data_IF_701495795220
#
_entry.id   IF_701495795220
#
_cell.length_a   1.000
_cell.length_b   1.000
_cell.length_c   1.000
_cell.angle_alpha   90.00
_cell.angle_beta   90.00
_cell.angle_gamma   90.00
#
_symmetry.space_group_name_H-M   'P 1'
#
loop_
_entity.id
_entity.type
_entity.pdbx_description
1 polymer ?
#
# COMPACT_ATOMS: atom_id res chain seq x y z
N UNK A 1 -0.85 -6.23 3.78
CA UNK A 1 0.10 -5.43 4.94
C UNK A 1 1.43 -6.68 5.45
N UNK A 2 0.43 -7.33 5.79
CA UNK A 2 1.26 -8.52 6.83
C UNK A 2 2.13 -8.62 6.04
N UNK A 3 2.85 -8.56 4.63
CA UNK A 3 3.78 -9.48 3.52
C UNK A 3 4.19 -8.53 3.40
N UNK A 4 4.96 -8.67 2.69
CA UNK A 4 6.09 -7.67 1.42
C UNK A 4 7.07 -6.77 2.12
N UNK A 5 7.93 -5.95 1.82
CA UNK A 5 8.74 -5.06 2.20
C UNK A 5 8.16 -4.03 3.19
N UNK A 6 7.01 -3.47 3.28
CA UNK A 6 6.05 -2.85 3.41
C UNK A 6 6.89 -2.00 4.88
N UNK A 7 6.96 -2.86 6.25
CA UNK A 7 6.74 -2.85 7.18
C UNK A 7 8.20 -2.59 7.43
N UNK A 8 8.94 -2.78 6.78
CA UNK A 8 10.74 -2.72 6.78
C UNK A 8 10.60 -0.96 6.03
N UNK A 9 10.31 -1.16 5.14
CA UNK A 9 10.69 0.44 4.11
C UNK A 9 10.03 1.37 4.50
N UNK A 10 8.67 1.22 5.15
CA UNK A 10 7.60 2.98 5.84
C UNK A 10 8.70 3.66 6.37
N UNK A 11 9.15 3.67 7.72
CA UNK A 11 10.51 4.20 8.43
C UNK A 11 11.26 5.11 7.56
N UNK A 12 12.00 3.91 6.42
CA UNK A 12 13.11 4.78 5.72
C UNK A 12 12.27 5.54 4.66
N UNK A 13 10.97 5.55 4.41
CA UNK A 13 10.59 6.52 3.61
C UNK A 13 10.52 7.55 4.19
N UNK A 14 9.82 7.83 5.14
CA UNK A 14 9.39 8.66 6.07
C UNK A 14 10.80 9.26 6.43
N UNK A 15 11.98 9.00 6.93
CA UNK A 15 13.28 9.57 6.88
C UNK A 15 13.57 10.14 5.73
N UNK A 16 12.91 9.85 4.66
CA UNK A 16 13.70 10.66 3.53
C UNK A 16 12.73 11.70 3.17
N UNK A 17 11.31 11.42 3.02
CA UNK A 17 10.32 12.53 3.37
C UNK A 17 10.58 13.62 4.45
N UNK A 18 10.87 13.70 5.51
CA UNK A 18 11.30 14.81 6.79
C UNK A 18 12.46 15.39 6.40
N UNK A 19 13.40 14.67 5.28
CA UNK A 19 14.86 15.27 5.40
C UNK A 19 14.56 16.25 4.04
N UNK A 20 13.74 15.94 2.93
CA UNK A 20 13.33 16.95 2.14
C UNK A 20 12.56 17.94 2.45
N UNK A 21 11.63 17.84 3.70
CA UNK A 21 10.63 18.92 3.85
C UNK A 21 9.16 18.65 3.29
N UNK A 22 8.86 17.56 3.02
CA UNK A 22 7.62 16.87 2.23
C UNK A 22 7.12 16.21 3.17
N UNK A 23 7.11 16.38 4.15
CA UNK A 23 5.87 15.49 5.14
C UNK A 23 6.97 14.27 6.02
N UNK A 24 5.58 13.92 6.43
CA UNK A 24 5.79 12.44 7.42
C UNK A 24 5.13 11.21 7.40
N UNK A 25 4.91 10.53 8.56
CA UNK A 25 3.84 9.58 8.57
C UNK A 25 2.77 9.64 8.07
N UNK A 26 1.87 10.81 7.72
CA UNK A 26 0.18 11.06 7.72
C UNK A 26 0.95 11.36 6.09
N UNK A 27 1.89 11.40 5.17
CA UNK A 27 1.82 11.66 3.79
C UNK A 27 2.50 10.85 2.93
N UNK A 28 2.18 9.43 3.62
CA UNK A 28 2.79 8.48 3.12
C UNK A 28 1.53 7.26 3.22
N UNK A 29 0.78 7.13 2.15
CA UNK A 29 -0.15 6.19 1.93
C UNK A 29 0.31 5.20 1.89
N UNK A 30 -0.55 4.14 1.52
CA UNK A 30 -0.26 2.43 1.60
C UNK A 30 -1.79 1.98 0.54
N UNK A 31 -1.21 1.53 -0.21
CA UNK A 31 -2.01 0.65 -1.52
C UNK A 31 -1.50 -0.62 -1.69
N UNK A 32 -1.99 -1.62 -1.73
CA UNK A 32 -1.87 -2.80 -1.74
C UNK A 32 -2.59 -4.11 -1.34
N UNK A 33 -2.97 -5.07 -1.22
CA UNK A 33 -3.77 -6.34 -1.18
C UNK A 33 -3.70 -5.89 0.74
N UNK A 34 -5.05 -6.73 0.93
CA UNK A 34 -5.64 -6.76 2.71
C UNK A 34 -4.32 -7.50 3.05
N UNK A 35 -4.23 -7.54 4.13
CA UNK A 35 -3.51 -9.07 5.36
C UNK A 35 -4.56 -10.13 5.32
N UNK A 36 -3.99 -11.29 4.50
CA UNK A 36 -4.25 -12.28 4.61
C UNK A 36 -3.27 -13.60 5.37
N UNK A 37 -3.51 -14.86 5.52
CA UNK A 37 -2.67 -15.58 6.09
C UNK A 37 -2.13 -15.98 5.09
N UNK A 38 -2.64 -16.32 3.92
CA UNK A 38 -2.18 -16.97 2.36
C UNK A 38 -1.35 -15.85 1.86
N UNK A 39 -0.75 -16.08 1.13
CA UNK A 39 -0.05 -15.49 -0.14
C UNK A 39 -0.48 -14.28 -0.68
N UNK A 40 -1.64 -15.34 -1.55
CA UNK A 40 -2.35 -14.87 -2.19
C UNK A 40 -3.75 -16.06 -2.29
N UNK A 41 -4.70 -15.65 -3.09
CA UNK A 41 -5.90 -16.37 -3.61
C UNK A 41 -5.44 -17.12 -4.72
N UNK A 42 -5.86 -18.75 -4.27
CA UNK A 42 -5.93 -19.82 -5.27
C UNK A 42 -6.63 -19.55 -6.53
N UNK A 43 -7.41 -18.96 -6.41
CA UNK A 43 -8.64 -18.42 -7.61
C UNK A 43 -8.27 -17.38 -8.52
N UNK A 44 -7.60 -17.57 -9.70
CA UNK A 44 -7.48 -16.89 -10.94
C UNK A 44 -8.52 -15.38 -11.36
N UNK A 45 -9.68 -15.71 -11.17
CA UNK A 45 -10.53 -15.12 -11.28
C UNK A 45 -10.45 -14.02 -10.06
N UNK A 46 -10.49 -14.36 -9.18
CA UNK A 46 -9.90 -13.61 -7.53
C UNK A 46 -8.56 -12.72 -7.78
N UNK A 47 -7.81 -13.58 -8.17
CA UNK A 47 -6.31 -12.53 -8.45
C UNK A 47 -6.58 -11.19 -8.59
N UNK A 48 -6.80 -11.75 -10.35
CA UNK A 48 -7.21 -10.97 -11.82
C UNK A 48 -7.84 -9.76 -10.58
N UNK A 49 -9.06 -9.63 -10.17
CA UNK A 49 -9.87 -8.64 -9.78
C UNK A 49 -9.08 -7.92 -8.62
N UNK A 50 -8.62 -8.55 -7.77
CA UNK A 50 -7.77 -7.98 -6.07
C UNK A 50 -6.61 -6.89 -7.41
N UNK A 51 -6.12 -7.61 -8.27
CA UNK A 51 -5.10 -6.95 -9.01
C UNK A 51 -5.59 -5.76 -9.40
N UNK A 52 -6.52 -5.51 -10.70
CA UNK A 52 -6.99 -4.37 -10.88
C UNK A 52 -7.42 -3.46 -10.14
N UNK A 53 -7.96 -3.84 -8.91
CA UNK A 53 -8.62 -2.84 -7.88
C UNK A 53 -7.26 -2.27 -7.14
N UNK A 54 -6.23 -2.66 -6.93
CA UNK A 54 -5.32 -2.43 -6.23
C UNK A 54 -4.51 -1.40 -6.96
N UNK A 55 -4.22 -1.52 -8.58
CA UNK A 55 -3.63 -0.35 -9.41
C UNK A 55 -4.77 0.40 -9.46
N UNK A 56 -5.74 0.50 -9.93
CA UNK A 56 -6.99 1.13 -9.90
C UNK A 56 -6.72 2.36 -8.92
N UNK A 57 -6.86 2.22 -7.78
CA UNK A 57 -6.49 2.86 -6.15
C UNK A 57 -5.15 3.17 -6.05
N UNK A 58 -3.92 3.29 -6.86
CA UNK A 58 -2.60 3.42 -6.47
C UNK A 58 -2.41 4.78 -7.84
N UNK A 59 -3.73 4.75 -8.83
CA UNK A 59 -3.05 5.70 -9.63
C UNK A 59 -4.76 6.61 -9.57
N UNK A 60 -5.41 6.64 -8.74
CA UNK A 60 -6.71 7.36 -8.79
C UNK A 60 -6.15 8.94 -8.17
N UNK A 61 -6.88 10.17 -8.36
CA UNK A 61 -6.79 10.91 -8.12
C UNK A 61 -7.19 11.68 -6.42
N UNK A 62 -8.48 10.82 -6.31
CA UNK A 62 -9.10 11.07 -4.81
C UNK A 62 -8.06 10.38 -3.62
N UNK A 63 -8.40 10.90 -2.73
CA UNK A 63 -7.49 11.06 -1.26
C UNK A 63 -7.54 9.16 -1.15
N UNK A 64 -6.18 9.09 -1.18
CA UNK A 64 -6.84 7.35 -0.36
C UNK A 64 -6.59 7.62 1.14
N UNK A 65 -7.48 6.94 1.87
CA UNK A 65 -7.15 7.19 3.04
C UNK A 65 -7.25 5.60 3.86
N UNK A 66 -6.01 5.57 4.37
CA UNK A 66 -5.63 4.45 4.88
C UNK A 66 -4.87 4.90 6.01
N UNK A 67 -4.55 3.62 7.23
CA UNK A 67 -5.87 2.79 7.25
C UNK A 67 -6.97 2.92 7.95
N UNK A 68 -7.22 3.99 7.63
CA UNK A 68 -8.37 4.87 8.39
C UNK A 68 -8.60 5.76 7.28
#
# INVERSE_FOLDING_TARGET
MNMGGYNYVLPRLITSMKSLGRGGYDDIKYVGRAPSAATATGFLKVHHKEQTELVEKALQSEPINFPY
#
